data_IF_934550261699
#
_entry.id   IF_934550261699
#
_cell.length_a   1.000
_cell.length_b   1.000
_cell.length_c   1.000
_cell.angle_alpha   90.00
_cell.angle_beta   90.00
_cell.angle_gamma   90.00
#
_symmetry.space_group_name_H-M   'P 1'
#
loop_
_entity.id
_entity.type
_entity.pdbx_description
1 polymer ?
#
# COMPACT_ATOMS: atom_id res chain seq x y z
N UNK A 1 -10.98 3.40 17.51
CA UNK A 1 -10.41 3.25 16.46
C UNK A 1 -10.98 1.96 15.62
N UNK A 2 -10.29 1.20 15.80
CA UNK A 2 -11.10 -0.24 15.48
C UNK A 2 -12.46 -0.53 15.73
N UNK A 3 -12.69 0.02 17.16
CA UNK A 3 -14.61 -0.46 17.45
C UNK A 3 -15.17 0.40 16.14
N UNK A 4 -15.28 1.41 15.67
CA UNK A 4 -15.80 2.06 14.49
C UNK A 4 -15.60 2.13 13.37
N UNK A 5 -14.51 1.36 13.05
CA UNK A 5 -14.01 1.07 11.68
C UNK A 5 -15.23 -0.66 11.02
N UNK A 6 -15.47 -1.19 12.36
CA UNK A 6 -16.06 -2.93 11.76
C UNK A 6 -16.93 -2.60 11.60
N UNK A 7 -17.85 -1.70 11.96
CA UNK A 7 -19.41 -1.63 12.21
C UNK A 7 -19.67 -0.75 10.98
N UNK A 8 -18.96 0.33 10.64
CA UNK A 8 -18.61 1.05 9.31
C UNK A 8 -18.58 -0.03 7.91
N UNK A 9 -17.51 -0.73 7.96
CA UNK A 9 -17.07 -1.28 6.85
C UNK A 9 -18.27 -2.59 6.92
N UNK A 10 -18.95 -3.36 7.65
CA UNK A 10 -20.14 -4.33 7.83
C UNK A 10 -21.07 -3.48 7.21
N UNK A 11 -21.65 -2.53 7.51
CA UNK A 11 -22.50 -1.39 7.03
C UNK A 11 -22.40 -1.19 5.53
N UNK A 12 -21.50 -0.67 5.58
CA UNK A 12 -20.78 -0.52 3.69
C UNK A 12 -21.35 -1.74 3.01
N UNK A 13 -20.49 -2.71 3.61
CA UNK A 13 -20.72 -4.72 2.96
C UNK A 13 -22.32 -4.77 3.23
N UNK A 14 -23.21 -4.76 3.88
CA UNK A 14 -24.47 -4.56 3.28
C UNK A 14 -25.13 -4.03 2.59
N UNK A 15 -24.89 -2.60 2.37
CA UNK A 15 -25.70 -1.57 1.67
C UNK A 15 -25.14 -1.93 0.49
N UNK A 16 -24.33 -2.41 0.17
CA UNK A 16 -23.72 -2.76 -1.26
C UNK A 16 -24.54 -3.63 -1.65
N UNK A 17 -24.73 -4.87 -0.74
CA UNK A 17 -25.19 -6.71 -1.45
C UNK A 17 -26.23 -6.66 -1.82
N UNK A 18 -27.17 -5.08 -1.85
CA UNK A 18 -28.28 -5.31 -2.35
C UNK A 18 -28.40 -4.35 -3.88
N UNK A 19 -27.03 -3.93 -4.23
CA UNK A 19 -27.10 -2.82 -5.20
C UNK A 19 -26.21 -3.45 -6.72
N UNK A 20 -25.81 -4.71 -6.12
CA UNK A 20 -24.47 -5.38 -7.23
C UNK A 20 -24.51 -6.02 -8.04
N UNK A 21 -26.30 -6.53 -8.38
CA UNK A 21 -26.68 -6.90 -9.53
C UNK A 21 -26.99 -5.65 -11.15
N UNK A 22 -26.60 -4.47 -10.45
CA UNK A 22 -27.21 -3.68 -12.16
C UNK A 22 -26.05 -2.78 -12.63
N UNK A 23 -25.13 -2.51 -12.29
CA UNK A 23 -24.02 -1.75 -12.79
C UNK A 23 -22.62 -1.90 -13.18
N UNK A 24 -22.09 -1.68 -13.91
CA UNK A 24 -20.07 -2.04 -13.84
C UNK A 24 -19.50 -0.86 -13.19
N UNK A 25 -20.15 0.83 -13.49
CA UNK A 25 -19.18 1.58 -12.66
C UNK A 25 -19.36 1.54 -11.10
N UNK A 26 -20.64 1.15 -10.85
CA UNK A 26 -20.18 1.08 -9.21
C UNK A 26 -19.32 -0.05 -8.44
N UNK A 27 -19.04 -0.83 -9.55
CA UNK A 27 -18.33 -1.68 -8.47
C UNK A 27 -16.64 -1.02 -8.80
N UNK A 28 -16.37 -0.22 -9.69
CA UNK A 28 -15.13 0.23 -9.18
C UNK A 28 -15.00 1.32 -8.05
N UNK A 29 -16.11 1.76 -7.87
CA UNK A 29 -16.20 2.51 -6.81
C UNK A 29 -15.87 1.99 -5.45
N UNK A 30 -17.01 0.78 -5.51
CA UNK A 30 -16.57 -0.33 -4.39
C UNK A 30 -15.12 -1.05 -4.59
N UNK A 31 -14.38 -0.65 -5.57
CA UNK A 31 -12.98 -1.31 -5.40
C UNK A 31 -12.32 -0.01 -5.10
N UNK A 32 -12.04 1.13 -5.25
CA UNK A 32 -11.83 1.64 -4.75
C UNK A 32 -11.51 2.13 -3.43
N UNK A 33 -12.88 2.35 -2.84
CA UNK A 33 -13.46 2.34 -1.36
C UNK A 33 -12.76 1.63 -0.85
N UNK A 34 -12.88 -0.16 -1.32
CA UNK A 34 -12.30 -1.53 -0.45
C UNK A 34 -11.10 -1.35 -0.56
N UNK A 35 -10.09 -0.65 -1.67
CA UNK A 35 -8.85 -0.16 -1.42
C UNK A 35 -8.18 0.46 -0.48
N UNK A 36 -9.09 1.83 -0.29
CA UNK A 36 -8.82 2.35 0.84
C UNK A 36 -8.94 1.97 2.19
N UNK A 37 -10.02 1.30 2.33
CA UNK A 37 -9.83 0.78 3.64
C UNK A 37 -9.21 -0.35 4.03
N UNK A 38 -8.64 -1.33 3.02
CA UNK A 38 -7.58 -2.24 2.93
C UNK A 38 -6.53 -1.70 3.24
N UNK A 39 -6.13 -0.89 2.76
CA UNK A 39 -4.97 0.17 2.54
C UNK A 39 -4.50 0.54 3.89
N UNK A 40 -5.29 1.28 4.79
CA UNK A 40 -5.45 1.86 5.93
C UNK A 40 -5.63 0.98 7.32
N UNK A 41 -6.16 -0.12 6.87
CA UNK A 41 -6.11 -1.30 8.04
C UNK A 41 -4.41 -1.60 7.69
N UNK A 42 -3.84 -2.11 6.72
CA UNK A 42 -2.39 -2.88 6.85
C UNK A 42 -1.67 -1.52 7.04
N UNK A 43 -1.65 -0.41 6.71
CA UNK A 43 -0.49 0.88 7.68
C UNK A 43 -1.02 1.24 8.83
N UNK A 44 -2.54 1.56 9.26
CA UNK A 44 -2.32 1.18 10.70
C UNK A 44 -2.10 0.22 11.73
N UNK A 45 -1.92 -0.90 11.30
CA UNK A 45 -0.91 -2.21 11.89
C UNK A 45 0.47 -1.79 11.74
N UNK A 46 0.57 -1.47 10.42
CA UNK A 46 1.77 -1.39 10.55
C UNK A 46 2.69 -0.25 11.49
N UNK A 47 1.91 1.10 11.30
CA UNK A 47 2.35 2.16 12.60
C UNK A 47 1.75 1.49 13.88
N UNK A 48 1.41 0.82 14.12
CA UNK A 48 0.90 0.83 15.80
C UNK A 48 1.81 -0.47 16.17
N UNK A 49 2.08 -0.78 15.33
CA UNK A 49 3.30 -2.54 15.16
C UNK A 49 4.66 -1.81 15.45
N UNK A 50 5.07 -0.11 15.35
CA UNK A 50 5.76 0.32 14.74
C UNK A 50 7.43 -0.44 14.17
N UNK A 51 6.36 -1.21 13.11
CA UNK A 51 7.25 -1.68 11.87
C UNK A 51 7.96 -0.46 10.64
N UNK A 52 7.36 0.67 10.68
CA UNK A 52 7.98 1.49 10.11
C UNK A 52 9.45 1.94 10.95
N UNK A 53 9.80 1.86 11.90
CA UNK A 53 10.61 2.91 12.87
C UNK A 53 11.98 1.89 12.62
N UNK A 54 13.14 2.59 12.71
CA UNK A 54 14.32 1.90 12.94
C UNK A 54 14.16 1.10 14.23
N UNK A 55 14.30 -0.09 14.69
CA UNK A 55 14.61 -0.95 15.80
C UNK A 55 16.16 -0.63 16.14
N UNK A 56 16.58 -0.66 17.50
CA UNK A 56 17.69 -0.47 18.10
C UNK A 56 18.40 -2.14 17.80
N UNK A 57 18.08 -3.14 17.89
CA UNK A 57 18.17 -4.52 17.89
C UNK A 57 18.51 -4.97 16.03
N UNK A 58 17.33 -4.47 15.36
CA UNK A 58 17.24 -5.41 14.04
C UNK A 58 17.23 -4.35 13.02
N UNK A 59 17.25 -2.89 13.33
CA UNK A 59 17.78 -1.77 12.36
C UNK A 59 16.59 -1.81 11.33
N UNK A 60 16.62 -1.92 10.37
CA UNK A 60 15.31 -1.71 9.35
C UNK A 60 15.01 -3.31 8.90
N UNK A 61 15.13 -4.01 9.34
CA UNK A 61 14.66 -5.37 8.94
C UNK A 61 12.81 -5.26 9.40
N UNK A 62 12.68 -5.05 10.29
CA UNK A 62 10.93 -4.72 10.71
C UNK A 62 10.44 -4.16 9.07
N UNK A 63 10.92 -2.63 8.77
CA UNK A 63 10.42 -2.28 7.41
C UNK A 63 10.87 -2.94 6.15
N UNK A 64 11.58 -3.73 6.31
CA UNK A 64 12.31 -4.38 4.99
C UNK A 64 11.40 -5.77 4.31
N UNK A 65 10.88 -6.32 5.93
CA UNK A 65 10.51 -7.66 5.21
C UNK A 65 8.84 -7.84 6.04
N UNK A 66 8.78 -7.44 6.91
CA UNK A 66 7.05 -7.26 7.42
C UNK A 66 6.54 -6.60 6.88
N UNK A 67 6.92 -4.80 6.38
CA UNK A 67 5.70 -3.89 5.87
C UNK A 67 5.36 -4.96 4.57
N UNK A 68 6.41 -5.14 3.85
CA UNK A 68 6.01 -5.81 2.02
C UNK A 68 5.16 -6.81 2.35
N UNK A 69 5.01 -7.81 3.72
CA UNK A 69 4.18 -9.21 4.06
C UNK A 69 2.92 -8.54 4.52
N UNK A 70 2.38 -7.53 5.01
CA UNK A 70 1.61 -6.80 5.72
C UNK A 70 0.74 -6.08 3.90
N UNK A 71 1.62 -5.64 3.59
CA UNK A 71 0.75 -4.77 2.37
C UNK A 71 0.61 -5.70 1.22
N UNK A 72 1.42 -6.76 0.94
CA UNK A 72 1.14 -7.93 -0.18
C UNK A 72 -0.02 -8.90 0.82
N UNK A 73 0.02 -9.09 1.80
CA UNK A 73 -1.48 -9.51 2.81
C UNK A 73 -2.70 -9.14 2.46
N UNK A 74 -2.58 -7.90 3.03
CA UNK A 74 -3.75 -7.28 3.36
C UNK A 74 -4.66 -6.90 0.97
N UNK A 75 -3.65 -6.77 0.58
CA UNK A 75 -3.88 -6.22 -0.92
C UNK A 75 -4.60 -7.58 -1.55
N UNK A 76 -3.83 -8.94 -1.01
CA UNK A 76 -4.42 -10.07 -1.41
C UNK A 76 -5.81 -10.48 -1.02
N UNK A 77 -6.18 -10.43 0.27
CA UNK A 77 -7.33 -10.82 0.99
C UNK A 77 -8.08 -9.76 0.24
N UNK A 78 -8.23 -8.41 -0.05
CA UNK A 78 -8.49 -7.67 -0.16
C UNK A 78 -9.69 -7.87 -2.14
N UNK A 79 -8.28 -8.74 -2.62
CA UNK A 79 -8.78 -8.73 -3.91
C UNK A 79 -9.62 -10.18 -4.41
N UNK A 80 -9.22 -11.38 -3.20
CA UNK A 80 -9.62 -12.62 -3.09
C UNK A 80 -11.12 -12.26 -2.68
N UNK A 81 -12.02 -11.18 -2.24
CA UNK A 81 -13.06 -11.05 -1.87
C UNK A 81 -14.09 -11.13 -3.66
N UNK A 82 -15.19 -12.28 -3.10
CA UNK A 82 -15.71 -13.01 -4.56
C UNK A 82 -16.53 -11.80 -5.26
N UNK A 83 -16.84 -10.70 -4.61
CA UNK A 83 -17.31 -9.20 -5.26
C UNK A 83 -16.52 -8.79 -6.68
N UNK A 84 -15.18 -9.03 -6.37
CA UNK A 84 -14.08 -8.25 -7.11
C UNK A 84 -13.69 -9.67 -8.38
N UNK A 85 -13.00 -10.79 -7.21
CA UNK A 85 -12.61 -11.98 -8.24
C UNK A 85 -13.34 -12.45 -9.28
N UNK A 86 -14.92 -12.74 -9.09
CA UNK A 86 -15.76 -13.38 -9.98
C UNK A 86 -16.40 -12.60 -11.13
N UNK A 87 -15.79 -11.32 -10.84
CA UNK A 87 -16.42 -10.21 -12.09
C UNK A 87 -15.79 -10.63 -13.70
N UNK A 88 -16.56 -10.30 -14.32
CA UNK A 88 -16.12 -10.02 -16.12
C UNK A 88 -14.83 -8.86 -16.55
N UNK A 89 -15.18 -7.77 -15.36
CA UNK A 89 -14.01 -7.04 -15.42
C UNK A 89 -13.34 -6.73 -14.84
N UNK A 90 -13.28 -8.09 -13.75
CA UNK A 90 -11.88 -8.67 -12.39
C UNK A 90 -11.35 -7.52 -12.32
N UNK A 91 -10.12 -7.99 -13.10
CA UNK A 91 -8.99 -6.96 -13.58
C UNK A 91 -8.91 -5.48 -13.19
N UNK A 92 -9.94 -4.93 -14.14
CA UNK A 92 -9.93 -3.52 -14.21
C UNK A 92 -10.42 -3.27 -12.51
N UNK A 93 -11.15 -3.72 -11.88
CA UNK A 93 -11.61 -3.58 -10.85
C UNK A 93 -10.42 -3.93 -9.61
N UNK A 94 -9.65 -4.48 -9.77
CA UNK A 94 -7.87 -5.08 -9.04
C UNK A 94 -7.55 -3.50 -9.51
N UNK A 95 -7.31 -3.08 -10.86
CA UNK A 95 -6.00 -1.86 -10.62
C UNK A 95 -7.35 -0.78 -9.90
N UNK A 96 -8.08 -0.47 -10.02
CA UNK A 96 -8.99 0.46 -8.86
C UNK A 96 -8.73 0.38 -7.53
N UNK A 97 -8.95 -0.74 -7.03
CA UNK A 97 -8.60 -1.30 -5.74
C UNK A 97 -6.77 -0.94 -5.57
N UNK A 98 -6.12 -1.17 -6.00
CA UNK A 98 -4.76 -1.75 -5.58
C UNK A 98 -4.01 -0.34 -5.94
N UNK A 99 -4.55 0.75 -6.51
CA UNK A 99 -4.14 2.26 -6.70
C UNK A 99 -5.07 2.81 -5.38
N UNK A 100 -6.06 2.90 -5.00
CA UNK A 100 -6.48 3.31 -3.80
C UNK A 100 -5.74 2.83 -2.78
N UNK A 101 -5.34 1.33 -2.68
CA UNK A 101 -5.04 0.79 -1.74
C UNK A 101 -3.54 1.53 -1.54
N UNK A 102 -2.53 1.65 -2.63
CA UNK A 102 -1.75 2.28 -2.44
C UNK A 102 -1.92 3.79 -2.17
N UNK A 103 -2.47 4.81 -2.40
CA UNK A 103 -2.53 6.19 -1.94
C UNK A 103 -2.87 6.25 -0.51
N UNK A 104 -3.88 5.21 0.33
CA UNK A 104 -4.36 5.11 1.49
C UNK A 104 -2.94 5.06 2.20
N UNK A 105 -2.35 3.84 1.63
CA UNK A 105 -1.41 3.54 2.52
C UNK A 105 -0.42 4.57 2.79
N UNK A 106 0.15 5.61 1.57
CA UNK A 106 0.75 6.48 1.49
C UNK A 106 0.84 7.57 2.17
N UNK A 107 -0.95 7.84 1.97
CA UNK A 107 -1.28 8.89 2.80
C UNK A 107 -1.40 8.99 4.27
N UNK A 108 -1.24 7.77 4.82
CA UNK A 108 -0.87 7.64 6.16
C UNK A 108 0.42 7.82 6.34
N UNK A 109 1.21 7.75 5.92
CA UNK A 109 2.37 7.24 5.77
C UNK A 109 3.15 9.41 6.21
N UNK A 110 2.98 9.95 4.85
CA UNK A 110 2.96 11.19 4.67
C UNK A 110 2.09 12.21 6.05
N UNK A 111 0.95 11.60 6.36
CA UNK A 111 0.43 12.40 7.58
C UNK A 111 1.01 12.16 8.75
N UNK A 112 1.75 11.27 9.11
CA UNK A 112 2.55 10.37 10.36
C UNK A 112 3.65 11.29 10.02
N UNK A 113 4.23 11.46 9.23
CA UNK A 113 5.69 12.31 8.65
C UNK A 113 5.19 13.84 9.08
N UNK A 114 4.61 14.31 8.52
CA UNK A 114 4.43 15.81 8.55
C UNK A 114 4.06 15.89 9.93
N UNK A 115 3.09 15.19 10.92
CA UNK A 115 3.14 15.33 12.24
C UNK A 115 4.02 15.13 13.10
N UNK A 116 5.28 14.46 12.88
CA UNK A 116 6.25 14.07 13.17
C UNK A 116 7.56 15.00 13.72
N UNK A 117 7.65 16.38 12.09
CA UNK A 117 8.39 17.40 11.92
C UNK A 117 7.51 18.59 11.79
N UNK A 118 6.29 18.74 12.85
CA UNK A 118 5.90 19.87 13.60
C UNK A 118 4.94 20.39 12.31
N UNK A 119 4.53 20.24 11.14
CA UNK A 119 4.19 20.45 9.98
C UNK A 119 5.20 20.66 8.76
N UNK A 120 6.53 20.69 8.86
CA UNK A 120 7.25 21.13 8.20
C UNK A 120 7.73 20.20 6.92
N UNK A 121 7.63 19.82 6.24
CA UNK A 121 8.48 18.48 5.17
C UNK A 121 9.58 19.29 4.60
N UNK A 122 10.81 18.65 5.46
CA UNK A 122 12.03 19.47 4.52
C UNK A 122 12.59 19.20 3.51
N UNK A 123 12.98 20.46 2.48
CA UNK A 123 13.01 20.04 1.05
C UNK A 123 14.46 19.61 1.21
N UNK A 124 14.97 18.65 0.45
CA UNK A 124 14.58 18.18 -0.48
C UNK A 124 14.07 16.97 -0.23
N UNK A 125 14.10 16.20 0.73
CA UNK A 125 13.56 14.62 1.57
C UNK A 125 12.16 14.68 1.76
N UNK A 126 11.18 15.85 1.73
CA UNK A 126 10.13 15.46 1.69
C UNK A 126 9.20 14.93 0.00
N UNK A 127 10.11 15.62 -0.95
CA UNK A 127 10.18 15.88 -2.33
C UNK A 127 10.42 14.12 -2.87
N UNK A 128 11.70 13.74 -2.60
CA UNK A 128 11.47 12.28 -2.67
C UNK A 128 10.38 11.47 -2.11
N UNK A 129 10.02 11.51 -0.59
CA UNK A 129 8.97 10.90 0.15
C UNK A 129 8.01 10.48 -0.56
N UNK A 130 7.33 11.81 -1.26
CA UNK A 130 6.20 11.74 -2.37
C UNK A 130 6.52 10.99 -3.28
N UNK A 131 7.71 11.38 -4.43
CA UNK A 131 8.08 10.51 -5.17
C UNK A 131 7.84 8.94 -5.17
N UNK A 132 8.78 8.39 -4.06
CA UNK A 132 8.45 6.94 -3.61
C UNK A 132 7.35 6.34 -3.38
N UNK A 133 6.39 7.42 -2.79
CA UNK A 133 5.00 7.01 -2.10
C UNK A 133 3.81 7.02 -3.46
N UNK A 134 4.35 7.80 -4.37
CA UNK A 134 3.33 7.95 -5.88
C UNK A 134 3.74 6.63 -6.56
N UNK A 135 5.29 6.40 -6.33
CA UNK A 135 5.83 4.94 -7.37
C UNK A 135 5.11 3.63 -6.84
N UNK A 136 4.86 3.96 -4.94
CA UNK A 136 4.30 2.74 -4.05
C UNK A 136 3.11 2.43 -4.76
N UNK A 137 2.38 3.73 -4.81
CA UNK A 137 0.87 3.59 -4.92
C UNK A 137 0.61 2.77 -6.72
N UNK A 138 1.14 3.76 -7.79
CA UNK A 138 1.30 2.74 -8.98
C UNK A 138 1.82 1.59 -9.06
N UNK A 139 2.96 1.16 -8.47
CA UNK A 139 3.22 -0.15 -8.07
C UNK A 139 2.55 -0.63 -7.42
N UNK A 140 1.83 -0.39 -6.45
CA UNK A 140 0.24 -1.75 -5.96
C UNK A 140 -0.63 -1.44 -6.87
N UNK A 141 -1.02 -0.62 -7.80
CA UNK A 141 -1.69 -0.92 -8.72
C UNK A 141 -1.70 -1.82 -9.66
N UNK A 142 -0.83 -1.93 -9.87
CA UNK A 142 0.52 -2.45 -11.06
C UNK A 142 0.16 -4.12 -10.43
N UNK A 143 0.88 -4.00 -9.48
CA UNK A 143 0.34 -5.52 -8.78
C UNK A 143 -0.69 -6.36 -8.24
N UNK A 144 -1.64 -5.65 -8.20
CA UNK A 144 -3.23 -5.72 -7.99
C UNK A 144 -3.90 -6.52 -9.45
N UNK A 145 -3.75 -5.65 -10.84
CA UNK A 145 -3.60 -5.92 -11.80
C UNK A 145 -3.00 -7.53 -12.38
N UNK A 146 -1.75 -7.85 -12.07
CA UNK A 146 -1.36 -9.01 -12.31
C UNK A 146 -1.65 -9.96 -10.97
N UNK A 147 -2.29 -9.71 -9.89
CA UNK A 147 -2.52 -11.02 -8.92
C UNK A 147 -3.92 -11.21 -9.08
N UNK A 148 -4.81 -10.49 -9.70
CA UNK A 148 -6.62 -11.19 -10.29
C UNK A 148 -6.05 -11.97 -11.20
N UNK A 149 -5.92 -12.29 -12.19
CA UNK A 149 -5.60 -13.53 -13.14
C UNK A 149 -5.13 -14.43 -12.00
N UNK A 150 -4.63 -14.48 -11.52
CA UNK A 150 -3.80 -15.43 -10.94
C UNK A 150 -4.91 -15.94 -9.50
N UNK A 151 -5.47 -15.18 -9.08
CA UNK A 151 -6.34 -15.57 -7.86
C UNK A 151 -7.79 -15.94 -8.35
N UNK A 152 -7.69 -15.74 -10.11
CA UNK A 152 -9.19 -16.80 -10.65
C UNK A 152 -8.53 -18.40 -11.21
N UNK A 153 -6.92 -18.38 -11.07
CA UNK A 153 -5.83 -19.54 -11.85
C UNK A 153 -5.75 -20.36 -10.46
N UNK A 154 -6.45 -19.98 -9.02
CA UNK A 154 -6.25 -20.71 -8.03
C UNK A 154 -3.71 -20.46 -7.85
N UNK A 155 -3.31 -19.47 -8.31
CA UNK A 155 -1.87 -19.34 -8.66
C UNK A 155 -1.62 -17.96 -7.77
N UNK A 156 -2.57 -17.71 -6.83
CA UNK A 156 -2.80 -16.38 -6.41
C UNK A 156 -1.52 -16.01 -5.26
N UNK A 157 -1.24 -17.12 -4.89
CA UNK A 157 -0.22 -17.01 -3.69
C UNK A 157 1.26 -16.99 -3.97
N UNK A 158 1.81 -17.96 -5.10
CA UNK A 158 2.56 -17.82 -5.80
C UNK A 158 3.30 -16.06 -6.25
N UNK A 159 2.38 -15.60 -7.33
CA UNK A 159 2.72 -14.22 -7.89
C UNK A 159 2.58 -13.48 -6.26
N UNK A 160 1.68 -13.20 -5.71
CA UNK A 160 1.80 -12.68 -4.57
C UNK A 160 2.96 -12.60 -4.14
N UNK A 161 3.41 -13.76 -3.93
CA UNK A 161 5.48 -13.77 -2.90
C UNK A 161 6.31 -12.65 -4.56
N UNK A 162 6.01 -13.25 -5.28
CA UNK A 162 6.64 -12.55 -6.35
C UNK A 162 6.54 -10.78 -6.05
N UNK A 163 5.45 -10.62 -6.33
CA UNK A 163 4.99 -9.36 -5.78
C UNK A 163 5.37 -8.89 -4.97
N UNK A 164 5.64 -9.60 -3.66
CA UNK A 164 6.31 -8.84 -2.46
C UNK A 164 7.90 -8.84 -2.27
N UNK A 165 8.23 -9.39 -3.40
CA UNK A 165 9.61 -9.14 -3.73
C UNK A 165 9.94 -8.03 -4.34
N UNK A 166 9.24 -7.66 -5.03
CA UNK A 166 9.49 -6.36 -5.90
C UNK A 166 8.42 -4.78 -5.28
N UNK A 167 8.25 -5.58 -4.32
CA UNK A 167 7.74 -4.63 -3.16
C UNK A 167 8.58 -4.29 -2.25
N UNK A 168 9.65 -5.23 -1.73
CA UNK A 168 11.06 -5.16 -0.97
C UNK A 168 11.49 -4.86 -1.47
N UNK A 169 11.95 -4.74 -2.97
CA UNK A 169 13.05 -3.83 -3.69
C UNK A 169 12.94 -2.65 -3.53
N UNK A 170 11.65 -2.43 -3.81
CA UNK A 170 11.87 -0.82 -3.67
C UNK A 170 11.53 -0.30 -2.70
N UNK A 171 11.20 -1.08 -1.19
CA UNK A 171 11.33 -0.79 0.21
C UNK A 171 13.06 -0.31 0.18
N UNK A 172 13.92 -1.35 -0.18
CA UNK A 172 14.93 -1.37 0.56
C UNK A 172 16.04 -0.18 -0.81
N UNK A 173 15.36 0.66 -1.92
CA UNK A 173 15.82 1.79 -2.63
C UNK A 173 15.20 2.72 -1.91
N UNK A 174 14.18 2.79 -1.15
CA UNK A 174 13.68 3.93 -0.70
C UNK A 174 14.67 4.26 0.51
N UNK A 175 15.01 2.87 1.76
CA UNK A 175 15.93 2.76 3.19
C UNK A 175 17.31 3.09 2.10
N UNK A 176 17.93 2.86 1.50
CA UNK A 176 19.26 3.33 0.59
C UNK A 176 19.24 5.04 0.43
N UNK A 177 18.40 5.15 -0.09
CA UNK A 177 18.40 6.81 -0.65
C UNK A 177 18.66 7.23 0.63
N UNK A 178 17.37 7.36 1.94
CA UNK A 178 17.43 7.63 3.53
C UNK A 178 18.52 7.62 3.82
N UNK A 179 19.23 6.29 4.12
CA UNK A 179 20.56 6.02 4.38
C UNK A 179 21.78 6.57 4.40
N UNK A 180 21.77 7.47 2.93
CA UNK A 180 22.74 8.15 2.50
C UNK A 180 23.58 8.76 3.03
N UNK A 181 24.92 8.78 4.27
CA UNK A 181 25.59 10.16 4.85
C UNK A 181 25.65 11.17 3.34
N UNK A 182 25.92 12.14 3.61
CA UNK A 182 26.03 13.27 3.04
C UNK A 182 26.38 13.29 1.00
N UNK A 183 26.04 13.71 0.34
CA UNK A 183 26.33 13.48 -0.91
C UNK A 183 27.74 13.86 -0.58
N UNK A 184 28.76 12.85 -1.47
CA UNK A 184 30.23 12.70 -1.79
C UNK A 184 30.17 13.80 -2.63
N UNK A 185 30.28 15.29 -2.67
CA UNK A 185 30.59 16.19 -3.19
C UNK A 185 30.80 17.12 -2.48
N UNK A 186 32.13 17.11 -1.45
CA UNK A 186 33.45 18.03 -1.45
C UNK A 186 33.20 19.06 -2.55
N UNK A 187 32.34 20.31 -2.65
CA UNK A 187 32.68 21.38 -3.46
C UNK A 187 33.27 22.23 -2.69
N UNK A 188 34.43 21.66 -1.85
CA UNK A 188 36.00 22.17 -1.38
C UNK A 188 37.30 21.59 -2.12
N UNK A 189 37.02 20.65 -2.75
CA UNK A 189 38.43 19.86 -3.11
C UNK A 189 38.19 19.83 -4.86
N UNK A 190 37.34 20.22 -5.66
CA UNK A 190 37.44 20.22 -7.02
C UNK A 190 38.33 21.88 -7.37
N UNK A 191 39.15 21.62 -6.95
CA UNK A 191 40.46 22.36 -7.54
C UNK A 191 40.07 23.11 -9.15
#
# INVERSE_FOLDING_TARGET
MVLLFIPAFLLFLRTIASVEEQLEERKLYLACGGGAIFGTLAEVLILVGGFDLRSPEVGYASLLFVTPAFVTLFLWLGLRLRTFRDARHATFYAAGFGLFFGAAHEFWKLLVLEARLDGDLPFPGGLLDVWFGLAATVLLGGMALHLMPALQRDNGVRIAARLALLYLILGFLRISAIERPEPIIDATTAL
#
